data_IF_362337157349
#
_entry.id   IF_362337157349
#
_cell.length_a   1.000
_cell.length_b   1.000
_cell.length_c   1.000
_cell.angle_alpha   90.00
_cell.angle_beta   90.00
_cell.angle_gamma   90.00
#
_symmetry.space_group_name_H-M   'P 1'
#
loop_
_entity.id
_entity.type
_entity.pdbx_description
1 polymer ?
#
# COMPACT_ATOMS: atom_id res chain seq x y z
N UNK A 1 23.32 -8.43 14.68
CA UNK A 1 24.23 -8.52 14.37
C UNK A 1 24.27 -9.40 13.30
N UNK A 2 23.27 -10.71 12.94
CA UNK A 2 22.94 -10.95 11.68
C UNK A 2 22.12 -10.59 10.83
N UNK A 3 21.93 -9.20 10.56
CA UNK A 3 21.31 -8.98 9.02
C UNK A 3 22.55 -8.62 7.98
N UNK A 4 22.36 -9.43 6.62
CA UNK A 4 23.48 -9.14 5.83
C UNK A 4 23.30 -7.65 5.33
N UNK A 5 22.73 -6.54 5.47
CA UNK A 5 23.25 -5.26 5.14
C UNK A 5 23.95 -4.96 6.13
N UNK A 6 24.41 -4.94 7.51
CA UNK A 6 24.97 -4.84 8.41
C UNK A 6 26.03 -5.26 8.21
N UNK A 7 26.00 -6.05 7.88
CA UNK A 7 27.76 -6.78 7.32
C UNK A 7 27.91 -6.85 5.59
N UNK A 8 27.45 -6.25 4.96
CA UNK A 8 27.76 -5.63 3.82
C UNK A 8 27.88 -4.72 3.21
N UNK A 9 26.94 -3.73 3.75
CA UNK A 9 26.57 -2.48 3.43
C UNK A 9 26.97 -1.43 4.13
N UNK A 10 26.62 -1.68 5.76
CA UNK A 10 26.38 -0.66 7.06
C UNK A 10 27.87 -0.97 7.83
N UNK A 11 28.65 -1.39 7.78
CA UNK A 11 29.30 -1.75 8.69
C UNK A 11 30.57 -0.94 9.57
N UNK A 12 30.09 0.22 9.49
CA UNK A 12 30.37 1.46 9.82
C UNK A 12 29.30 2.57 10.68
N UNK A 13 28.35 1.99 10.60
CA UNK A 13 26.65 2.82 11.03
C UNK A 13 27.47 2.12 12.43
N UNK A 14 26.68 3.62 13.44
CA UNK A 14 26.32 2.90 14.66
C UNK A 14 25.29 3.35 15.19
N UNK A 15 25.28 2.62 16.15
CA UNK A 15 23.43 2.52 16.71
C UNK A 15 22.96 3.16 16.70
N UNK A 16 23.09 4.45 16.59
CA UNK A 16 22.44 5.26 16.55
C UNK A 16 21.61 5.67 14.80
N UNK A 17 22.31 5.54 14.20
CA UNK A 17 21.96 5.31 12.56
C UNK A 17 20.98 4.23 12.19
N UNK A 18 21.23 3.32 13.36
CA UNK A 18 19.95 1.91 13.17
C UNK A 18 18.61 2.01 13.28
N UNK A 19 18.96 3.39 14.32
CA UNK A 19 17.30 3.66 15.34
C UNK A 19 16.37 4.17 14.48
N UNK A 20 16.54 5.40 13.57
CA UNK A 20 15.81 5.70 12.70
C UNK A 20 15.37 4.89 11.93
N UNK A 21 16.14 4.41 10.78
CA UNK A 21 15.59 3.58 9.77
C UNK A 21 14.59 2.58 10.55
N UNK A 22 15.14 1.74 11.80
CA UNK A 22 13.92 0.77 12.16
C UNK A 22 12.88 1.59 12.65
N UNK A 23 12.97 2.83 13.16
CA UNK A 23 11.74 3.80 13.94
C UNK A 23 10.62 3.50 12.94
N UNK A 24 11.57 4.03 11.61
CA UNK A 24 9.80 4.30 10.38
C UNK A 24 9.70 2.68 10.25
N UNK A 25 10.31 1.83 9.84
CA UNK A 25 10.10 0.23 9.70
C UNK A 25 8.57 -0.24 10.73
N UNK A 26 9.50 -0.14 11.77
CA UNK A 26 8.69 -0.75 12.81
C UNK A 26 7.24 0.22 12.90
N UNK A 27 7.10 1.82 12.60
CA UNK A 27 5.79 2.86 13.28
C UNK A 27 5.03 1.98 11.92
N UNK A 28 5.27 2.02 10.15
CA UNK A 28 4.69 1.70 9.02
C UNK A 28 4.21 0.38 9.30
N UNK A 29 4.95 -1.10 9.99
CA UNK A 29 4.58 -1.94 10.46
C UNK A 29 3.11 -1.82 11.57
N UNK A 30 3.63 -1.41 12.20
CA UNK A 30 2.36 -0.73 13.30
C UNK A 30 1.02 -0.73 13.10
N UNK A 31 1.37 0.97 12.19
CA UNK A 31 0.33 1.26 11.36
C UNK A 31 -0.46 0.44 10.55
N UNK A 32 -0.02 -0.13 9.55
CA UNK A 32 -0.23 -1.48 8.88
C UNK A 32 -1.09 -2.19 9.44
N UNK A 33 -1.08 -2.86 11.04
CA UNK A 33 -1.61 -3.67 11.76
C UNK A 33 -2.81 -3.43 12.61
N UNK A 34 -2.61 -1.65 12.84
CA UNK A 34 -3.27 -0.94 13.53
C UNK A 34 -4.72 -0.87 12.58
N UNK A 35 -4.69 -0.46 11.12
CA UNK A 35 -5.36 -0.48 10.48
C UNK A 35 -5.81 -1.55 10.12
N UNK A 36 -5.57 -2.63 10.01
CA UNK A 36 -6.24 -4.03 9.80
C UNK A 36 -7.31 -4.50 11.07
N UNK A 37 -6.88 -3.90 12.33
CA UNK A 37 -7.92 -3.70 13.95
C UNK A 37 -9.29 -2.90 13.50
N UNK A 38 -8.89 -1.90 13.33
CA UNK A 38 -9.54 -0.74 13.25
C UNK A 38 -10.62 -1.14 11.92
N UNK A 39 -10.28 -1.53 10.23
CA UNK A 39 -11.63 -2.26 10.03
C UNK A 39 -11.80 -3.44 10.01
N UNK A 40 -11.51 -4.97 10.88
CA UNK A 40 -11.66 -6.10 10.95
C UNK A 40 -12.84 -5.76 12.00
N UNK A 41 -12.65 -5.17 13.26
CA UNK A 41 -13.41 -5.56 13.90
C UNK A 41 -14.91 -4.65 14.19
N UNK A 42 -14.75 -3.16 13.71
CA UNK A 42 -16.24 -2.70 12.73
C UNK A 42 -16.88 -3.73 11.90
N UNK A 43 -16.35 -3.88 11.19
CA UNK A 43 -16.82 -5.04 9.52
C UNK A 43 -17.37 -6.13 10.54
N UNK A 44 -16.77 -7.07 11.41
CA UNK A 44 -17.52 -8.05 12.16
C UNK A 44 -18.87 -7.75 12.86
N UNK A 45 -18.02 -6.68 13.66
CA UNK A 45 -19.88 -6.30 14.80
C UNK A 45 -20.83 -5.46 13.61
N UNK A 46 -20.28 -5.29 12.84
CA UNK A 46 -21.46 -4.66 11.67
C UNK A 46 -22.10 -5.89 10.82
N UNK A 47 -21.41 -6.41 10.11
CA UNK A 47 -22.09 -7.75 9.73
C UNK A 47 -22.67 -8.83 10.81
N UNK A 48 -22.27 -8.95 12.05
CA UNK A 48 -23.02 -10.19 12.80
C UNK A 48 -23.84 -9.33 13.42
N UNK A 49 -24.61 -7.66 13.68
CA UNK A 49 -25.24 -7.15 13.94
C UNK A 49 -26.55 -7.03 12.86
N UNK A 50 -26.04 -7.25 11.25
CA UNK A 50 -26.78 -7.16 10.26
C UNK A 50 -26.86 -5.93 9.85
N UNK A 51 -26.38 -4.32 10.28
CA UNK A 51 -26.48 -3.46 9.87
C UNK A 51 -25.34 -3.10 8.27
N UNK A 52 -24.75 -3.73 8.00
CA UNK A 52 -24.57 -3.78 6.60
C UNK A 52 -25.90 -3.92 5.13
N UNK A 53 -25.27 -3.42 4.37
CA UNK A 53 -26.02 -3.79 2.91
C UNK A 53 -25.04 -4.72 2.47
N UNK A 54 -25.60 -5.16 1.36
CA UNK A 54 -25.30 -6.40 0.94
C UNK A 54 -23.92 -5.61 0.03
N UNK A 55 -24.05 -4.70 -0.90
CA UNK A 55 -23.36 -3.60 -1.68
C UNK A 55 -22.05 -3.54 -0.66
N UNK A 56 -22.28 -2.66 0.62
CA UNK A 56 -21.08 -2.52 1.13
C UNK A 56 -20.43 -3.87 1.79
N UNK A 57 -21.13 -5.11 2.66
CA UNK A 57 -20.26 -6.15 2.29
C UNK A 57 -19.39 -6.80 1.44
N UNK A 58 -20.32 -6.64 -0.09
CA UNK A 58 -19.27 -6.74 -0.73
C UNK A 58 -18.15 -5.98 -1.17
N UNK A 59 -18.13 -4.41 -0.87
CA UNK A 59 -17.31 -3.80 -1.14
C UNK A 59 -16.41 -3.72 -0.09
N UNK A 60 -16.42 -4.09 1.53
CA UNK A 60 -15.75 -4.38 2.28
C UNK A 60 -14.65 -5.84 2.83
N UNK A 61 -15.24 -6.80 1.82
CA UNK A 61 -14.77 -8.33 1.66
C UNK A 61 -13.47 -8.34 0.39
N UNK A 62 -13.81 -7.04 -0.09
CA UNK A 62 -12.60 -6.76 -1.51
C UNK A 62 -11.17 -5.69 -1.04
N UNK A 63 -12.12 -4.39 0.16
CA UNK A 63 -11.02 -4.01 1.18
C UNK A 63 -10.05 -5.36 1.51
N UNK A 64 -10.96 -5.93 2.41
CA UNK A 64 -10.09 -6.94 2.93
C UNK A 64 -8.86 -7.84 2.64
N UNK A 65 -9.84 -8.05 1.18
CA UNK A 65 -8.80 -8.85 0.21
C UNK A 65 -7.23 -7.75 0.43
N UNK A 66 -8.04 -7.06 -0.02
CA UNK A 66 -6.65 -6.06 -0.68
C UNK A 66 -5.93 -5.70 0.28
N UNK A 67 -6.08 -5.31 0.98
CA UNK A 67 -5.41 -5.00 2.56
C UNK A 67 -4.77 -5.91 2.98
N UNK A 68 -4.69 -7.47 3.25
CA UNK A 68 -4.34 -8.52 3.47
C UNK A 68 -3.20 -9.10 2.37
N UNK A 69 -3.69 -8.67 0.93
CA UNK A 69 -2.61 -8.91 -0.01
C UNK A 69 -1.64 -7.54 -0.24
N UNK A 70 -2.14 -6.18 0.49
CA UNK A 70 -0.87 -5.54 0.74
C UNK A 70 -0.06 -6.34 2.38
N UNK A 71 -0.38 -6.84 2.90
CA UNK A 71 0.39 -7.43 4.20
C UNK A 71 1.26 -8.59 3.45
N UNK A 72 0.57 -9.53 2.66
CA UNK A 72 1.33 -10.14 2.06
C UNK A 72 2.51 -9.77 0.70
N UNK A 73 2.23 -8.45 0.13
CA UNK A 73 3.42 -7.68 -0.72
C UNK A 73 4.50 -7.00 -0.06
N UNK A 74 4.24 -6.49 1.22
CA UNK A 74 4.60 -6.14 2.14
C UNK A 74 6.40 -6.91 3.10
N UNK A 75 5.42 -8.49 3.45
CA UNK A 75 6.40 -9.73 3.46
C UNK A 75 6.85 -9.72 2.41
N UNK A 76 6.56 -10.54 1.06
CA UNK A 76 7.34 -10.83 0.05
C UNK A 76 8.13 -9.58 -0.55
N UNK A 77 7.97 -8.61 -0.25
CA UNK A 77 9.29 -7.76 -0.55
C UNK A 77 10.34 -7.57 0.21
N UNK A 78 10.29 -7.73 1.83
CA UNK A 78 11.52 -8.20 2.84
C UNK A 78 11.92 -9.81 2.59
N UNK A 79 11.27 -10.70 1.87
CA UNK A 79 11.90 -11.82 2.09
C UNK A 79 13.06 -12.69 1.55
N UNK A 80 13.41 -11.65 0.38
CA UNK A 80 14.36 -11.88 -0.26
C UNK A 80 15.85 -11.57 -0.26
N UNK A 81 15.61 -10.03 0.81
CA UNK A 81 17.05 -9.23 1.29
C UNK A 81 17.28 -10.25 2.02
N UNK A 82 17.59 -11.63 2.75
CA UNK A 82 17.49 -12.02 3.85
C UNK A 82 18.72 -13.28 3.16
N UNK A 83 18.78 -13.56 2.36
CA UNK A 83 19.10 -14.57 1.64
C UNK A 83 20.59 -14.74 0.84
N UNK A 84 20.65 -13.80 -0.20
CA UNK A 84 21.17 -13.47 -1.33
C UNK A 84 21.69 -11.94 -1.78
N UNK A 85 20.49 -11.39 -1.87
CA UNK A 85 20.86 -9.49 -2.49
C UNK A 85 19.80 -8.70 -1.49
N UNK A 86 21.16 -7.80 -0.80
CA UNK A 86 19.86 -6.83 0.33
C UNK A 86 19.22 -6.17 -0.07
N UNK A 87 19.40 -6.08 -1.53
CA UNK A 87 18.43 -4.80 -2.66
C UNK A 87 17.25 -5.22 -2.58
N UNK A 88 15.85 -4.55 -2.40
CA UNK A 88 14.41 -5.22 -3.13
C UNK A 88 14.92 -5.08 -3.95
N UNK A 89 14.11 -5.50 -5.07
CA UNK A 89 13.54 -5.82 -6.33
C UNK A 89 12.58 -4.65 -6.78
N UNK A 90 13.18 -3.77 -7.44
CA UNK A 90 12.17 -2.77 -8.14
C UNK A 90 11.04 -3.40 -8.60
N UNK A 91 10.84 -4.33 -8.90
CA UNK A 91 9.71 -5.27 -9.10
C UNK A 91 8.46 -5.41 -7.96
N UNK A 92 9.35 -5.76 -6.68
CA UNK A 92 8.21 -5.90 -5.70
C UNK A 92 8.29 -4.65 -4.68
N UNK A 93 8.89 -3.61 -4.95
CA UNK A 93 8.72 -1.97 -4.90
C UNK A 93 7.52 -1.53 -5.63
N UNK A 94 7.48 -1.67 -6.83
CA UNK A 94 6.05 -1.22 -7.49
C UNK A 94 4.95 -2.12 -7.45
N UNK A 95 4.90 -2.96 -7.39
CA UNK A 95 4.30 -4.14 -7.07
C UNK A 95 3.88 -3.86 -5.62
N UNK A 96 3.89 -3.71 -4.84
CA UNK A 96 3.96 -3.17 -3.48
C UNK A 96 3.43 -1.37 -3.30
N UNK A 97 4.14 -0.82 -4.19
CA UNK A 97 3.58 0.49 -4.17
C UNK A 97 2.55 1.14 -4.98
N UNK A 98 2.35 0.30 -6.22
CA UNK A 98 0.73 0.66 -7.42
C UNK A 98 -0.52 -0.03 -6.71
N UNK A 99 -0.19 -1.39 -5.78
CA UNK A 99 -1.21 -2.08 -4.67
C UNK A 99 -1.80 -1.48 -3.72
N UNK A 100 -0.96 -0.67 -3.09
CA UNK A 100 -1.26 0.17 -2.01
C UNK A 100 -2.27 1.65 -2.07
N UNK A 101 -1.55 2.01 -3.71
CA UNK A 101 -2.40 2.93 -4.01
C UNK A 101 -3.79 2.99 -4.93
N UNK A 102 -3.99 1.41 -4.95
CA UNK A 102 -5.48 1.45 -5.51
C UNK A 102 -5.97 1.01 -4.62
N UNK A 103 -5.61 0.25 -3.73
CA UNK A 103 -6.24 -0.08 -2.29
C UNK A 103 -6.81 1.36 -1.64
N UNK A 104 -5.84 2.36 -1.54
CA UNK A 104 -6.61 3.78 -1.27
C UNK A 104 -7.56 3.93 -1.63
N UNK A 105 -7.65 3.96 -3.14
CA UNK A 105 -8.47 4.67 -3.97
C UNK A 105 -9.95 4.12 -3.74
N UNK A 106 -9.58 2.38 -3.99
CA UNK A 106 -10.90 1.98 -4.03
C UNK A 106 -11.56 2.31 -2.28
N UNK A 107 -10.44 2.36 -0.93
CA UNK A 107 -11.19 2.85 -0.06
C UNK A 107 -11.53 4.40 0.51
N UNK A 108 -11.13 4.95 -0.27
CA UNK A 108 -11.78 6.05 -0.86
C UNK A 108 -13.23 5.76 -1.56
N UNK A 109 -12.75 5.35 -2.22
CA UNK A 109 -14.48 5.12 -3.53
C UNK A 109 -15.57 4.60 -2.84
N UNK A 110 -15.09 3.64 -1.56
CA UNK A 110 -16.43 3.23 -0.99
C UNK A 110 -16.46 4.33 0.13
N UNK A 111 -15.88 5.03 0.85
CA UNK A 111 -16.15 6.13 1.75
C UNK A 111 -16.80 7.32 1.23
N UNK A 112 -16.49 7.50 -0.15
CA UNK A 112 -17.26 8.25 -0.96
C UNK A 112 -18.78 8.11 -1.33
N UNK A 113 -18.82 6.60 -1.61
CA UNK A 113 -20.32 5.91 -2.10
C UNK A 113 -21.12 5.72 -0.67
N UNK A 114 -20.67 6.24 0.45
CA UNK A 114 -20.90 5.90 1.93
C UNK A 114 -21.72 7.24 2.26
N UNK A 115 -20.45 7.99 1.96
CA UNK A 115 -20.77 9.95 2.20
C UNK A 115 -22.25 10.80 0.83
N UNK A 116 -21.53 10.03 0.27
CA UNK A 116 -22.49 10.82 -1.13
C UNK A 116 -23.48 9.11 -1.71
N UNK A 117 -24.35 8.75 -1.07
CA UNK A 117 -25.33 7.70 -1.79
C UNK A 117 -26.27 8.33 -2.83
N UNK A 118 -26.67 9.56 -3.14
CA UNK A 118 -27.22 10.10 -4.30
C UNK A 118 -26.13 10.47 -5.26
N UNK A 119 -26.75 9.97 -6.68
CA UNK A 119 -25.70 10.43 -7.69
C UNK A 119 -25.77 11.82 -8.15
N UNK A 120 -24.69 12.80 -8.61
CA UNK A 120 -25.17 13.52 -9.15
C UNK A 120 -25.43 13.50 -10.62
N UNK A 121 -25.93 13.80 -11.53
CA UNK A 121 -25.69 13.80 -13.02
C UNK A 121 -24.11 14.51 -13.42
N UNK A 122 -23.98 13.09 -14.37
CA UNK A 122 -22.30 13.18 -14.50
C UNK A 122 -22.60 13.81 -15.94
N UNK A 123 -21.41 15.00 -16.50
CA UNK A 123 -20.97 15.42 -17.66
C UNK A 123 -19.87 14.14 -18.09
N UNK A 124 -20.64 14.02 -19.28
CA UNK A 124 -19.72 12.33 -19.77
C UNK A 124 -18.41 12.64 -20.04
N UNK A 125 -17.80 13.66 -21.00
CA UNK A 125 -16.50 14.40 -20.96
C UNK A 125 -15.93 14.35 -20.44
N UNK A 126 -16.35 15.35 -19.10
CA UNK A 126 -15.30 15.34 -18.01
C UNK A 126 -14.95 14.20 -17.22
N UNK A 127 -15.95 13.35 -16.97
CA UNK A 127 -15.75 11.81 -16.60
C UNK A 127 -14.59 11.07 -17.18
N UNK A 128 -14.83 10.82 -18.72
CA UNK A 128 -13.94 10.52 -19.37
C UNK A 128 -12.73 11.08 -19.59
N UNK A 129 -12.15 12.38 -19.40
CA UNK A 129 -10.86 13.26 -19.17
C UNK A 129 -10.38 12.56 -17.90
N UNK A 130 -11.34 12.71 -16.40
CA UNK A 130 -10.63 12.12 -15.29
C UNK A 130 -10.01 10.50 -15.71
N UNK A 131 -11.24 10.04 -15.80
CA UNK A 131 -10.73 8.33 -16.32
C UNK A 131 -9.22 8.57 -17.02
N UNK A 132 -8.91 8.62 -18.04
CA UNK A 132 -7.70 8.90 -18.69
C UNK A 132 -7.07 9.75 -18.11
N UNK A 133 -6.91 10.18 -17.06
CA UNK A 133 -5.90 10.78 -16.28
C UNK A 133 -5.46 10.04 -15.48
N UNK A 134 -6.48 9.27 -14.49
CA UNK A 134 -5.98 8.31 -13.62
C UNK A 134 -5.38 7.08 -14.48
N UNK A 135 -5.83 6.57 -15.86
CA UNK A 135 -4.67 5.77 -16.35
C UNK A 135 -3.45 6.61 -16.53
N UNK A 136 -3.32 7.97 -16.58
CA UNK A 136 -1.93 7.95 -17.06
C UNK A 136 -1.54 8.14 -15.34
N UNK A 137 -2.06 8.64 -14.58
CA UNK A 137 -1.42 8.73 -12.85
C UNK A 137 -0.91 7.30 -12.14
N UNK A 138 -1.40 6.44 -13.18
CA UNK A 138 -1.14 4.90 -12.93
C UNK A 138 -0.06 4.62 -13.32
N UNK A 139 0.06 4.83 -14.59
CA UNK A 139 1.55 4.49 -15.65
C UNK A 139 2.91 5.57 -14.74
N UNK A 140 2.33 6.81 -14.12
CA UNK A 140 3.32 7.18 -13.98
C UNK A 140 3.95 7.17 -12.20
N UNK A 141 3.03 6.08 -11.57
CA UNK A 141 2.85 6.05 -10.29
C UNK A 141 3.80 4.34 -10.36
N UNK A 142 3.76 3.70 -11.32
CA UNK A 142 4.12 2.67 -11.86
C UNK A 142 5.52 3.27 -12.17
N UNK A 143 6.23 3.91 -13.05
CA UNK A 143 7.24 4.33 -13.68
C UNK A 143 7.92 4.81 -12.00
N UNK A 144 7.44 5.91 -11.59
CA UNK A 144 8.20 6.35 -10.49
C UNK A 144 8.95 5.24 -9.58
N UNK A 145 7.95 4.33 -9.24
CA UNK A 145 8.75 3.14 -8.53
C UNK A 145 9.28 2.36 -8.72
N UNK A 146 10.09 2.56 -10.28
CA UNK A 146 10.71 1.22 -11.07
C UNK A 146 11.92 2.37 -10.90
N UNK A 147 11.60 3.96 -10.95
CA UNK A 147 12.99 4.67 -10.93
C UNK A 147 13.40 4.90 -9.58
N UNK A 148 12.37 4.57 -8.71
CA UNK A 148 13.16 4.40 -7.25
C UNK A 148 13.64 3.40 -6.57
N UNK A 149 13.25 2.21 -7.60
CA UNK A 149 13.88 0.58 -7.09
C UNK A 149 14.90 0.47 -8.21
N UNK A 150 15.26 1.17 -9.06
CA UNK A 150 16.36 1.33 -9.41
C UNK A 150 17.79 2.28 -8.93
N UNK A 151 17.05 3.09 -7.62
CA UNK A 151 18.12 4.01 -7.71
C UNK A 151 18.66 5.05 -9.03
N UNK A 152 17.69 4.75 -10.06
CA UNK A 152 17.94 6.10 -11.13
C UNK A 152 17.74 7.52 -11.10
N UNK A 153 17.45 8.13 -9.74
CA UNK A 153 17.03 8.99 -9.33
C UNK A 153 18.49 9.91 -9.00
N UNK A 154 19.40 9.43 -9.20
CA UNK A 154 20.92 10.07 -8.20
C UNK A 154 22.12 10.45 -9.46
N UNK A 155 21.24 10.25 -10.92
CA UNK A 155 22.37 10.43 -12.02
C UNK A 155 22.63 12.20 -11.87
N UNK A 156 23.20 12.12 -10.97
CA UNK A 156 22.98 14.06 -11.36
C UNK A 156 24.70 14.14 -10.60
#
# INVERSE_FOLDING_TARGET
KQFPEYQKLHFHFDLEDFKDIYFWEWLHRFIGRFIGIVFIIPFLYFLVTKQLTRSTIKKSLVLLFLGGFQGFLGWYMVKSGLVDMPAVSHYRLAMHLTTAFLTFAYAFWVALDLIYPRRKEINKKFRNIIRFGLVILVIQIVWGAFVAGLDAGWIH
#
